data_IF_517701989359
#
_entry.id   IF_517701989359
#
_cell.length_a   1.000
_cell.length_b   1.000
_cell.length_c   1.000
_cell.angle_alpha   90.00
_cell.angle_beta   90.00
_cell.angle_gamma   90.00
#
_symmetry.space_group_name_H-M   'P 1'
#
loop_
_entity.id
_entity.type
_entity.pdbx_description
1 polymer ?
#
# COMPACT_ATOMS: atom_id res chain seq x y z
N UNK A 1 0.36 -71.69 -31.82
CA UNK A 1 0.85 -72.83 -30.53
C UNK A 1 0.47 -71.32 -29.45
N UNK A 2 -0.66 -71.33 -29.07
CA UNK A 2 -1.34 -71.76 -27.86
C UNK A 2 -0.84 -72.13 -26.47
N UNK A 3 -1.24 -71.39 -25.67
CA UNK A 3 -1.85 -72.14 -24.95
C UNK A 3 -2.18 -71.21 -23.29
N UNK A 4 -3.63 -70.73 -23.23
CA UNK A 4 -4.47 -71.15 -22.75
C UNK A 4 -4.48 -70.32 -21.00
N UNK A 5 -5.54 -69.71 -20.74
CA UNK A 5 -5.86 -68.94 -19.55
C UNK A 5 -6.66 -69.69 -18.86
N UNK A 6 -6.22 -70.57 -17.47
CA UNK A 6 -7.55 -70.97 -16.70
C UNK A 6 -7.84 -70.05 -15.55
N UNK A 7 -9.70 -70.49 -14.82
CA UNK A 7 -10.45 -69.14 -14.50
C UNK A 7 -10.19 -69.28 -13.45
N UNK A 8 -11.40 -68.21 -13.04
CA UNK A 8 -11.71 -67.70 -11.93
C UNK A 8 -12.19 -68.62 -11.15
N UNK A 9 -12.32 -68.60 -9.81
CA UNK A 9 -13.57 -69.04 -9.07
C UNK A 9 -14.01 -67.87 -7.60
N UNK A 10 -15.25 -68.14 -7.63
CA UNK A 10 -16.01 -66.95 -7.17
C UNK A 10 -15.91 -67.43 -5.36
N UNK A 11 -15.58 -66.90 -4.58
CA UNK A 11 -16.27 -66.61 -2.98
C UNK A 11 -15.58 -66.61 -2.03
N UNK A 12 -15.13 -65.47 -2.18
CA UNK A 12 -15.70 -65.40 -0.61
C UNK A 12 -16.06 -63.40 0.14
N UNK A 13 -17.02 -63.81 0.79
CA UNK A 13 -17.64 -62.64 2.06
C UNK A 13 -17.39 -62.02 3.04
N UNK A 14 -16.56 -60.95 2.93
CA UNK A 14 -17.35 -60.49 4.63
C UNK A 14 -16.48 -58.87 4.12
N UNK A 15 -17.95 -58.24 5.14
CA UNK A 15 -17.78 -57.28 6.13
C UNK A 15 -17.60 -55.68 5.12
N UNK A 16 -18.01 -55.06 4.80
CA UNK A 16 -17.81 -53.24 5.06
C UNK A 16 -17.85 -53.11 6.83
N UNK A 17 -16.94 -52.37 6.85
CA UNK A 17 -17.44 -51.22 7.80
C UNK A 17 -18.21 -49.93 7.90
N UNK A 18 -18.72 -49.95 8.47
CA UNK A 18 -19.73 -48.73 8.19
C UNK A 18 -19.14 -47.36 8.19
N UNK A 19 -19.74 -46.63 7.69
CA UNK A 19 -19.22 -45.32 7.19
C UNK A 19 -19.82 -44.38 8.55
N UNK A 20 -18.86 -43.67 9.26
CA UNK A 20 -19.36 -42.78 10.34
C UNK A 20 -19.94 -41.20 9.48
N UNK A 21 -20.87 -41.48 9.70
CA UNK A 21 -21.53 -39.93 9.74
C UNK A 21 -21.02 -38.69 9.37
N UNK A 22 -21.04 -38.16 7.84
CA UNK A 22 -20.23 -36.64 7.79
C UNK A 22 -21.44 -35.84 8.54
N UNK A 23 -20.61 -35.21 9.55
CA UNK A 23 -21.24 -34.36 10.55
C UNK A 23 -20.99 -32.79 9.52
N UNK A 24 -21.71 -32.39 8.85
CA UNK A 24 -21.31 -31.37 8.45
C UNK A 24 -21.10 -29.96 9.00
N UNK A 25 -20.31 -29.96 9.82
CA UNK A 25 -19.79 -28.25 10.37
C UNK A 25 -19.70 -27.44 9.50
N UNK A 26 -20.27 -26.92 8.95
CA UNK A 26 -20.41 -25.44 8.35
C UNK A 26 -19.01 -24.86 9.13
N UNK A 27 -17.57 -24.60 8.00
CA UNK A 27 -16.50 -23.88 7.62
C UNK A 27 -16.74 -23.11 8.23
N UNK A 28 -17.53 -22.05 8.60
CA UNK A 28 -17.53 -20.21 8.85
C UNK A 28 -16.75 -19.78 8.32
N UNK A 29 -16.16 -19.35 7.22
CA UNK A 29 -15.52 -18.78 6.68
C UNK A 29 -14.57 -17.64 7.39
N UNK A 30 -13.36 -17.39 7.50
CA UNK A 30 -12.79 -16.28 8.42
C UNK A 30 -14.06 -14.92 8.84
N UNK A 31 -14.87 -15.13 9.86
CA UNK A 31 -14.94 -13.51 10.21
C UNK A 31 -14.18 -12.15 9.78
N UNK A 32 -14.69 -11.48 9.14
CA UNK A 32 -13.60 -10.55 8.57
C UNK A 32 -13.75 -9.09 9.90
N UNK A 33 -12.92 -9.81 10.93
CA UNK A 33 -12.78 -9.20 12.63
C UNK A 33 -11.57 -9.88 12.67
N UNK A 34 -10.36 -8.90 12.26
CA UNK A 34 -9.17 -8.81 13.26
C UNK A 34 -8.28 -8.23 11.83
N UNK A 35 -8.55 -6.96 11.12
CA UNK A 35 -8.16 -5.53 11.16
C UNK A 35 -7.11 -5.09 12.14
N UNK A 36 -6.15 -5.56 12.27
CA UNK A 36 -4.99 -5.46 13.48
C UNK A 36 -4.88 -3.69 13.61
N UNK A 37 -5.77 -2.84 13.37
CA UNK A 37 -5.72 -1.56 13.65
C UNK A 37 -5.68 -0.58 15.06
N UNK A 38 -4.79 -0.23 15.35
CA UNK A 38 -4.10 0.25 16.62
C UNK A 38 -5.41 0.66 17.29
N UNK A 39 -5.75 0.84 18.85
CA UNK A 39 -6.53 0.86 19.46
C UNK A 39 -7.17 2.70 19.37
N UNK A 40 -8.32 2.57 18.42
CA UNK A 40 -8.51 3.97 18.29
C UNK A 40 -9.26 4.46 16.89
N UNK A 41 -8.32 3.72 15.89
CA UNK A 41 -8.78 3.91 14.67
C UNK A 41 -9.10 3.17 13.86
N UNK A 42 -10.29 2.94 13.05
CA UNK A 42 -11.04 2.43 12.65
C UNK A 42 -12.32 2.78 11.91
N UNK A 43 -12.80 2.07 11.04
CA UNK A 43 -14.06 2.46 9.97
C UNK A 43 -14.68 3.32 10.89
N UNK A 44 -15.86 3.88 10.49
CA UNK A 44 -16.49 5.08 11.33
C UNK A 44 -15.98 6.19 12.33
N UNK A 45 -14.43 6.62 12.52
CA UNK A 45 -14.03 6.74 13.35
C UNK A 45 -13.51 8.13 12.76
N UNK A 46 -13.98 9.69 13.12
CA UNK A 46 -13.54 10.94 13.02
C UNK A 46 -12.35 11.61 13.56
N UNK A 47 -11.61 11.83 12.50
CA UNK A 47 -9.93 12.60 12.46
C UNK A 47 -10.14 13.59 11.89
N UNK A 48 -10.50 14.57 12.77
CA UNK A 48 -10.70 16.32 12.25
C UNK A 48 -12.16 16.17 11.49
N UNK A 49 -12.13 16.78 10.57
CA UNK A 49 -12.97 16.76 9.41
C UNK A 49 -13.20 15.42 8.44
N UNK A 50 -12.37 14.43 8.70
CA UNK A 50 -12.33 13.10 8.03
C UNK A 50 -12.61 11.79 8.70
N UNK A 51 -13.93 11.46 8.09
CA UNK A 51 -14.18 10.24 8.78
C UNK A 51 -14.13 9.26 7.65
N UNK A 52 -13.16 8.35 8.94
CA UNK A 52 -13.04 7.04 8.13
C UNK A 52 -13.97 6.35 7.74
N UNK A 53 -13.64 5.55 6.48
CA UNK A 53 -14.57 4.45 5.81
C UNK A 53 -14.08 2.95 5.85
N UNK A 54 -13.13 2.94 5.13
CA UNK A 54 -12.62 1.23 5.21
C UNK A 54 -11.01 1.79 5.18
N UNK A 55 -10.71 0.64 5.61
CA UNK A 55 -9.00 0.11 5.92
C UNK A 55 -8.32 -0.43 4.18
N UNK A 56 -7.75 0.83 3.82
CA UNK A 56 -7.50 0.28 2.14
C UNK A 56 -5.75 -0.20 1.97
N UNK A 57 -5.18 -0.16 2.95
CA UNK A 57 -3.76 -0.67 3.01
C UNK A 57 -3.24 -0.53 4.77
N UNK A 58 -2.38 -1.38 4.56
CA UNK A 58 -1.81 -1.44 5.88
C UNK A 58 0.03 -2.23 5.80
N UNK A 59 0.61 -1.48 6.92
CA UNK A 59 1.92 -2.02 6.53
C UNK A 59 2.54 -1.29 7.60
N UNK A 60 3.92 -1.69 7.50
CA UNK A 60 4.93 -1.52 8.45
C UNK A 60 5.51 0.24 8.59
N UNK A 61 4.11 1.16 8.05
CA UNK A 61 4.91 2.08 8.26
C UNK A 61 3.13 3.44 8.77
N UNK A 62 2.15 2.52 8.94
CA UNK A 62 1.26 2.82 9.18
C UNK A 62 -0.55 2.08 8.31
N UNK A 63 -1.13 3.14 8.57
CA UNK A 63 -2.54 2.12 8.08
C UNK A 63 -2.94 3.46 7.36
N UNK A 64 -3.46 2.78 6.04
CA UNK A 64 -4.33 3.58 5.15
C UNK A 64 -5.74 2.98 4.87
N UNK A 65 -6.73 4.19 5.06
CA UNK A 65 -7.82 4.50 5.42
C UNK A 65 -8.69 4.78 4.47
N UNK A 66 -9.79 4.63 3.61
CA UNK A 66 -10.32 5.51 2.60
C UNK A 66 -11.30 6.39 4.09
N UNK A 67 -11.51 7.67 3.36
CA UNK A 67 -11.89 8.57 4.33
C UNK A 67 -12.60 9.69 3.64
N UNK A 68 -14.01 10.07 4.14
CA UNK A 68 -14.77 11.07 3.57
C UNK A 68 -14.35 12.54 4.09
N UNK A 69 -13.76 13.43 3.44
CA UNK A 69 -13.78 14.63 3.99
C UNK A 69 -15.00 15.07 4.34
N UNK A 70 -15.44 15.94 5.30
CA UNK A 70 -16.50 16.31 5.68
C UNK A 70 -16.91 17.67 4.71
N UNK A 71 -15.68 18.58 5.19
CA UNK A 71 -15.67 19.98 5.44
C UNK A 71 -14.67 20.44 4.43
N UNK A 72 -14.10 21.83 3.70
CA UNK A 72 -15.13 22.71 3.27
C UNK A 72 -16.04 21.99 2.33
N UNK A 73 -15.47 21.13 1.50
CA UNK A 73 -15.95 20.46 0.20
C UNK A 73 -16.20 18.80 0.41
N UNK A 74 -17.22 18.46 0.40
CA UNK A 74 -17.21 16.31 0.52
C UNK A 74 -16.68 15.94 -0.50
N UNK A 75 -15.44 15.35 -0.06
CA UNK A 75 -15.17 14.34 -1.10
C UNK A 75 -14.34 12.97 -0.52
N UNK A 76 -14.02 12.30 -1.07
CA UNK A 76 -13.05 11.07 -1.35
C UNK A 76 -11.87 11.27 -0.91
N UNK A 77 -10.99 10.45 0.06
CA UNK A 77 -9.79 10.91 0.11
C UNK A 77 -9.03 9.68 0.68
N UNK A 78 -7.21 9.77 0.51
CA UNK A 78 -6.65 8.85 1.26
C UNK A 78 -5.96 8.94 2.59
N UNK A 79 -6.50 8.52 3.68
CA UNK A 79 -5.77 8.92 4.81
C UNK A 79 -5.03 8.05 5.48
N UNK A 80 -3.69 8.62 5.52
CA UNK A 80 -2.70 7.66 6.11
C UNK A 80 -2.22 8.03 7.43
N UNK A 81 -2.56 7.04 8.36
CA UNK A 81 -2.20 7.33 10.01
C UNK A 81 -0.73 6.46 9.70
N UNK A 82 0.44 7.12 10.60
CA UNK A 82 1.58 7.12 10.80
C UNK A 82 1.75 5.87 12.16
N UNK A 83 2.35 4.79 12.13
CA UNK A 83 2.22 4.01 13.88
C UNK A 83 3.88 4.80 13.87
N UNK A 84 3.79 5.08 15.07
CA UNK A 84 4.65 5.58 16.32
C UNK A 84 5.19 4.36 16.46
N UNK A 85 6.72 5.38 15.99
CA UNK A 85 8.28 4.19 16.65
C UNK A 85 8.53 5.30 17.82
N UNK A 86 9.85 4.61 18.65
CA UNK A 86 9.89 4.68 19.64
C UNK A 86 10.61 6.92 20.16
N UNK A 87 10.22 7.42 19.08
CA UNK A 87 10.79 8.61 19.15
C UNK A 87 10.15 10.40 18.25
N UNK A 88 9.02 10.07 19.28
CA UNK A 88 7.64 10.73 18.62
C UNK A 88 7.91 11.75 18.50
N UNK A 89 8.93 12.62 19.40
CA UNK A 89 8.98 14.14 19.06
C UNK A 89 9.74 14.83 18.11
N UNK A 90 11.14 13.65 17.68
CA UNK A 90 11.87 13.94 16.49
C UNK A 90 11.12 13.69 15.30
N UNK A 91 10.11 12.55 15.06
CA UNK A 91 9.56 12.15 14.20
C UNK A 91 8.21 13.31 13.53
N UNK A 92 7.63 13.55 14.87
CA UNK A 92 6.76 15.10 14.70
C UNK A 92 7.54 16.33 13.79
N UNK A 93 8.49 16.87 14.43
CA UNK A 93 9.33 17.64 13.72
C UNK A 93 9.61 17.86 12.22
N UNK A 94 9.80 16.57 11.89
CA UNK A 94 10.32 16.31 10.44
C UNK A 94 9.40 16.20 9.53
N UNK A 95 7.95 15.98 10.42
CA UNK A 95 6.69 15.01 9.75
C UNK A 95 6.13 16.69 8.92
N UNK A 96 6.49 17.88 10.39
CA UNK A 96 6.60 19.18 9.38
C UNK A 96 6.78 20.13 8.62
N UNK A 97 8.16 19.48 8.46
CA UNK A 97 9.18 19.88 7.96
C UNK A 97 9.09 19.02 6.28
N UNK A 98 8.54 17.89 6.44
CA UNK A 98 8.52 17.34 4.93
C UNK A 98 6.77 17.63 4.55
N UNK A 99 5.98 17.89 5.16
CA UNK A 99 5.06 18.30 4.83
C UNK A 99 4.79 19.38 3.92
N UNK A 100 5.69 20.08 4.00
CA UNK A 100 5.57 21.35 2.93
C UNK A 100 6.20 20.94 2.11
N UNK A 101 7.00 20.47 2.01
CA UNK A 101 7.72 19.78 0.62
C UNK A 101 7.07 18.85 0.01
N UNK A 102 6.09 17.97 0.77
CA UNK A 102 5.16 17.24 -0.22
C UNK A 102 3.81 17.75 -0.74
N UNK A 103 3.63 19.01 -0.14
CA UNK A 103 2.87 20.10 -0.19
C UNK A 103 2.63 21.00 -1.68
N UNK A 104 4.20 20.86 -1.67
CA UNK A 104 4.72 21.75 -3.07
C UNK A 104 4.79 20.83 -4.33
N UNK A 105 4.67 19.40 -4.41
CA UNK A 105 4.53 18.50 -5.17
C UNK A 105 3.35 18.77 -6.19
N UNK A 106 3.49 19.50 -7.41
CA UNK A 106 2.16 19.30 -8.33
C UNK A 106 2.69 18.90 -9.81
N UNK A 107 2.36 17.28 -9.82
CA UNK A 107 2.45 16.59 -10.81
C UNK A 107 1.34 15.69 -11.54
N UNK A 108 1.34 15.36 -12.65
CA UNK A 108 0.18 14.72 -12.74
C UNK A 108 0.33 13.17 -12.95
N UNK A 109 1.01 12.49 -12.05
CA UNK A 109 1.60 11.37 -11.85
C UNK A 109 1.97 11.44 -10.74
N UNK A 110 1.80 12.31 -9.68
CA UNK A 110 1.80 11.99 -8.32
C UNK A 110 0.85 12.31 -8.05
N UNK A 111 0.51 11.21 -6.57
CA UNK A 111 -0.85 11.37 -5.95
C UNK A 111 -0.63 12.90 -4.75
N UNK A 112 -0.89 13.83 -5.44
CA UNK A 112 -1.39 15.01 -3.99
C UNK A 112 -1.39 14.42 -2.62
N UNK A 113 -0.93 15.31 -2.00
CA UNK A 113 -0.52 15.57 -0.49
C UNK A 113 -2.05 17.03 -0.53
N UNK A 114 -2.93 16.68 0.74
CA UNK A 114 -3.97 17.36 0.67
C UNK A 114 -4.19 18.13 1.42
N UNK A 115 -3.53 17.93 2.94
CA UNK A 115 -3.61 18.02 4.04
C UNK A 115 -2.68 17.08 4.63
N UNK A 116 -2.61 17.62 6.15
CA UNK A 116 -1.57 16.99 7.41
C UNK A 116 -1.79 17.61 8.97
N UNK A 117 -2.33 16.35 9.58
CA UNK A 117 -2.44 16.94 10.86
C UNK A 117 -1.73 15.72 12.20
N UNK A 118 -2.20 15.53 13.32
CA UNK A 118 -2.69 14.49 14.24
C UNK A 118 -3.52 13.96 14.53
N UNK A 119 -4.25 12.90 15.08
CA UNK A 119 -4.90 12.37 15.76
C UNK A 119 -5.17 12.36 16.89
N UNK A 120 -6.20 13.03 18.02
CA UNK A 120 -6.53 13.25 19.22
C UNK A 120 -5.38 12.13 20.19
N UNK A 121 -5.26 11.10 19.59
CA UNK A 121 -4.24 10.45 20.46
C UNK A 121 -2.42 10.80 19.85
N UNK A 122 -2.21 11.79 19.11
CA UNK A 122 -0.71 12.67 18.63
C UNK A 122 -0.27 11.82 17.64
N UNK A 123 -1.03 10.60 17.21
CA UNK A 123 -0.34 10.21 15.76
C UNK A 123 -0.34 11.17 14.29
N UNK A 124 0.58 11.14 13.64
CA UNK A 124 0.91 11.81 12.94
C UNK A 124 -0.10 11.25 11.56
N UNK A 125 -0.69 12.10 10.66
CA UNK A 125 -1.34 10.96 9.59
C UNK A 125 -1.56 12.57 8.25
N UNK A 126 -1.31 11.81 7.16
CA UNK A 126 -1.41 12.66 5.42
C UNK A 126 -2.91 12.66 4.91
N UNK A 127 -3.17 13.25 4.56
CA UNK A 127 -4.67 13.12 3.81
C UNK A 127 -3.94 13.29 2.04
N UNK A 128 -4.40 12.30 1.21
CA UNK A 128 -3.96 12.43 -0.12
C UNK A 128 -5.35 12.17 -0.57
N UNK A 129 -4.39 12.27 -1.98
CA UNK A 129 -5.88 11.91 -3.66
C UNK A 129 -6.01 10.64 -3.60
N UNK A 130 -7.06 10.48 -3.25
CA UNK A 130 -7.78 8.88 -3.57
C UNK A 130 -7.76 8.70 -5.12
N UNK A 131 -6.02 7.76 -5.58
CA UNK A 131 -5.82 7.25 -6.40
C UNK A 131 -6.81 6.27 -6.45
N UNK A 132 -8.24 5.85 -7.16
CA UNK A 132 -8.96 4.87 -8.13
C UNK A 132 -8.15 4.16 -9.33
N UNK A 133 -7.15 3.50 -8.94
CA UNK A 133 -6.36 2.52 -9.52
C UNK A 133 -5.74 1.11 -9.26
N UNK A 134 -5.46 0.45 -9.50
CA UNK A 134 -4.67 -0.84 -9.85
C UNK A 134 -3.54 -0.84 -9.97
N UNK A 135 -2.14 -1.64 -8.95
CA UNK A 135 -0.93 -1.84 -9.40
C UNK A 135 -0.38 -2.26 -10.35
N UNK A 136 0.47 -0.92 -11.23
CA UNK A 136 1.15 -0.92 -12.79
C UNK A 136 1.14 -2.30 -13.24
N UNK A 137 1.40 -3.68 -12.32
CA UNK A 137 1.90 -4.44 -13.26
C UNK A 137 0.84 -5.44 -13.39
N UNK A 138 -0.38 -5.22 -12.13
CA UNK A 138 -1.93 -5.80 -12.65
C UNK A 138 -2.49 -5.23 -13.92
N UNK A 139 -2.45 -3.40 -13.78
CA UNK A 139 -2.49 -3.19 -15.20
C UNK A 139 -2.15 -3.52 -16.30
N UNK A 140 -0.52 -3.67 -16.49
CA UNK A 140 -0.26 -4.28 -17.80
C UNK A 140 -0.58 -5.71 -18.14
N UNK A 141 -0.45 -6.67 -16.83
CA UNK A 141 -0.88 -7.73 -17.10
C UNK A 141 -2.45 -8.35 -17.56
N UNK A 142 -3.43 -7.52 -16.97
CA UNK A 142 -4.69 -7.07 -17.42
C UNK A 142 -5.18 -7.17 -18.65
N UNK A 143 -4.38 -6.03 -19.24
CA UNK A 143 -4.56 -5.24 -20.31
C UNK A 143 -3.77 -5.39 -21.61
N UNK A 144 -3.39 -6.71 -21.10
CA UNK A 144 -1.78 -7.34 -22.21
C UNK A 144 -1.30 -6.68 -23.24
N UNK A 145 -0.20 -5.19 -21.94
CA UNK A 145 0.36 -4.90 -22.91
C UNK A 145 1.66 -5.02 -23.52
N UNK A 146 2.27 -4.67 -24.25
CA UNK A 146 3.08 -4.91 -24.94
C UNK A 146 4.60 -4.03 -24.47
N UNK A 147 5.49 -4.76 -24.34
CA UNK A 147 6.79 -4.01 -24.03
C UNK A 147 6.96 -2.28 -24.05
N UNK A 148 6.42 -1.99 -25.62
CA UNK A 148 6.27 -0.62 -26.02
C UNK A 148 5.52 0.37 -24.76
N UNK A 149 4.31 -0.13 -24.79
CA UNK A 149 3.35 0.48 -23.57
C UNK A 149 3.85 0.54 -22.32
N UNK A 150 4.39 -0.89 -21.83
CA UNK A 150 5.11 -1.00 -20.48
C UNK A 150 5.90 0.13 -20.04
N UNK A 151 6.84 0.06 -21.53
CA UNK A 151 7.86 1.60 -21.23
C UNK A 151 6.97 2.80 -21.48
N UNK A 152 6.05 2.62 -22.04
CA UNK A 152 5.78 4.14 -21.61
C UNK A 152 5.20 4.48 -20.47
N UNK A 153 4.36 3.62 -19.64
CA UNK A 153 3.85 4.04 -18.66
C UNK A 153 4.91 3.94 -17.44
N UNK A 154 6.24 3.53 -17.43
CA UNK A 154 7.30 3.80 -16.58
C UNK A 154 7.73 4.90 -17.24
N UNK A 155 7.93 5.48 -18.41
CA UNK A 155 8.41 6.48 -18.85
C UNK A 155 8.03 7.43 -18.19
N UNK A 156 6.73 7.94 -17.61
CA UNK A 156 5.79 8.64 -16.82
C UNK A 156 6.29 8.24 -15.63
N UNK A 157 6.30 7.81 -15.24
CA UNK A 157 6.92 6.88 -13.60
C UNK A 157 8.60 7.58 -13.41
N UNK A 158 8.80 7.86 -14.66
CA UNK A 158 10.43 8.36 -14.07
C UNK A 158 10.52 9.93 -14.09
N UNK A 159 9.32 10.10 -14.83
CA UNK A 159 9.20 11.89 -14.99
C UNK A 159 8.59 12.64 -13.48
N UNK A 160 7.78 11.62 -13.12
CA UNK A 160 7.12 11.82 -11.69
C UNK A 160 8.61 11.93 -10.71
N UNK A 161 9.00 10.73 -10.83
CA UNK A 161 10.21 10.49 -9.55
C UNK A 161 11.45 11.71 -9.70
N UNK A 162 11.63 12.19 -11.36
CA UNK A 162 12.48 13.03 -11.25
C UNK A 162 12.17 14.82 -10.87
N UNK A 163 10.71 14.79 -11.22
CA UNK A 163 10.55 16.16 -10.35
C UNK A 163 10.23 16.09 -8.83
N UNK A 164 10.11 14.98 -8.41
CA UNK A 164 10.49 14.88 -6.88
C UNK A 164 12.01 15.36 -6.63
N UNK A 165 12.81 14.35 -7.14
CA UNK A 165 13.99 14.62 -6.82
C UNK A 165 14.30 16.62 -7.14
N UNK A 166 14.23 16.61 -8.33
CA UNK A 166 14.75 17.91 -8.56
C UNK A 166 13.77 18.94 -7.28
N UNK A 167 12.66 18.56 -6.02
CA UNK A 167 12.54 19.22 -5.30
C UNK A 167 13.25 18.83 -3.97
N UNK A 168 14.42 18.06 -4.11
CA UNK A 168 14.56 17.29 -3.21
C UNK A 168 14.20 16.40 -1.74
N UNK A 169 13.08 15.72 -3.04
CA UNK A 169 12.10 14.68 -2.21
C UNK A 169 12.86 13.23 -2.55
N UNK A 170 13.06 12.54 -2.27
CA UNK A 170 13.30 11.36 -2.49
C UNK A 170 12.11 10.06 -2.12
N UNK A 171 11.42 9.48 -2.76
CA UNK A 171 10.77 8.44 -2.45
C UNK A 171 10.85 7.44 -1.51
N UNK A 172 12.10 6.54 -1.54
CA UNK A 172 12.60 5.36 -0.53
C UNK A 172 12.28 4.21 -0.67
N UNK A 173 10.55 4.36 -1.10
CA UNK A 173 10.25 2.46 -0.97
C UNK A 173 9.00 2.50 -2.63
N UNK A 174 9.94 3.39 -3.39
CA UNK A 174 9.70 3.07 -4.69
C UNK A 174 9.32 1.50 -5.60
N UNK A 175 8.23 1.09 -5.60
CA UNK A 175 8.15 -0.62 -6.13
C UNK A 175 7.05 -0.04 -6.74
N UNK A 176 6.49 -1.09 -7.55
CA UNK A 176 4.80 -1.76 -8.32
C UNK A 176 3.95 -1.36 -7.59
N UNK A 177 3.57 -2.15 -6.38
CA UNK A 177 2.58 -1.38 -5.50
C UNK A 177 2.71 -0.33 -5.39
N UNK A 178 2.89 0.76 -5.34
CA UNK A 178 3.38 2.13 -5.02
C UNK A 178 3.02 2.59 -6.30
N UNK A 179 2.77 2.57 -7.15
CA UNK A 179 2.40 3.02 -8.62
C UNK A 179 0.92 2.49 -9.12
N UNK A 180 0.14 3.16 -9.29
CA UNK A 180 -1.33 2.55 -8.97
C UNK A 180 -1.52 3.37 -10.97
N UNK A 181 -2.04 2.62 -11.69
CA UNK A 181 -2.90 3.20 -13.19
C UNK A 181 -4.24 3.63 -13.12
N UNK A 182 -5.05 4.57 -13.13
CA UNK A 182 -6.25 4.81 -13.19
C UNK A 182 -6.18 4.81 -15.07
N UNK A 183 -7.51 5.02 -15.30
CA UNK A 183 -8.20 4.95 -16.68
C UNK A 183 -8.74 6.12 -16.71
N UNK A 184 -8.36 7.23 -17.21
CA UNK A 184 -9.02 8.43 -17.70
C UNK A 184 -9.22 8.86 -18.81
N UNK A 185 -10.68 8.84 -18.86
CA UNK A 185 -10.96 8.97 -20.58
C UNK A 185 -9.94 7.93 -21.70
N UNK A 186 -10.21 6.61 -21.11
CA UNK A 186 -9.30 5.74 -22.33
C UNK A 186 -7.96 5.67 -22.02
N UNK A 187 -7.22 7.05 -21.75
CA UNK A 187 -5.61 6.86 -21.25
C UNK A 187 -5.43 6.73 -20.15
N UNK A 188 -4.40 5.47 -19.92
CA UNK A 188 -3.64 4.77 -18.78
C UNK A 188 -3.22 6.58 -17.90
N UNK A 189 -3.23 6.51 -16.78
CA UNK A 189 -2.38 7.70 -16.22
C UNK A 189 -1.31 6.64 -15.17
N UNK A 190 -0.53 6.45 -15.23
CA UNK A 190 0.39 5.94 -13.75
C UNK A 190 0.29 7.07 -12.57
N UNK A 191 0.21 7.09 -11.18
CA UNK A 191 0.30 7.86 -10.33
C UNK A 191 0.88 7.13 -8.80
N UNK A 192 2.19 8.08 -9.11
CA UNK A 192 3.12 7.28 -7.63
C UNK A 192 2.38 8.05 -6.81
N UNK A 193 2.24 6.60 -5.37
CA UNK A 193 1.39 6.82 -4.45
C UNK A 193 2.47 6.92 -2.92
N UNK A 194 2.50 7.25 -2.13
CA UNK A 194 3.10 7.45 -0.84
C UNK A 194 4.52 6.99 -0.65
N UNK A 195 4.83 8.37 -0.93
CA UNK A 195 6.08 8.83 -0.73
C UNK A 195 6.76 8.48 0.73
N UNK A 196 7.51 7.94 1.03
CA UNK A 196 8.23 7.58 1.92
C UNK A 196 8.16 8.32 2.86
N UNK A 197 7.64 9.05 3.41
CA UNK A 197 7.95 10.41 4.39
C UNK A 197 8.18 9.21 6.05
N UNK A 198 7.40 8.14 6.04
CA UNK A 198 7.98 7.26 7.34
C UNK A 198 9.29 6.63 7.38
N UNK A 199 10.12 6.44 6.16
CA UNK A 199 11.30 6.37 6.22
C UNK A 199 12.49 7.08 6.64
N UNK A 200 12.13 8.65 5.69
CA UNK A 200 12.88 9.28 6.30
C UNK A 200 13.56 9.63 7.40
N UNK A 201 12.42 9.67 8.39
CA UNK A 201 13.06 9.83 10.16
C UNK A 201 13.31 8.22 10.73
N UNK A 202 13.63 7.14 10.17
CA UNK A 202 14.72 6.57 10.79
C UNK A 202 16.54 6.61 9.92
N UNK A 203 16.72 6.69 8.56
CA UNK A 203 17.80 6.63 8.47
C UNK A 203 18.52 8.24 8.41
N UNK A 204 18.28 9.37 8.61
CA UNK A 204 19.25 10.59 8.92
C UNK A 204 19.62 10.07 10.10
N UNK A 205 19.29 9.09 11.35
CA UNK A 205 21.12 8.85 12.07
C UNK A 205 22.00 8.12 11.47
N UNK A 206 21.98 7.56 10.28
CA UNK A 206 23.23 7.12 9.92
C UNK A 206 24.05 8.13 8.99
N UNK A 207 23.17 8.42 8.36
CA UNK A 207 23.65 9.56 7.24
C UNK A 207 24.72 10.36 7.77
N UNK A 208 24.38 11.10 9.21
CA UNK A 208 25.49 12.26 9.98
C UNK A 208 26.74 11.53 9.99
N UNK A 209 26.82 10.61 9.98
CA UNK A 209 28.21 9.70 10.19
C UNK A 209 29.05 9.64 9.03
N UNK A 210 28.36 9.81 7.77
CA UNK A 210 29.26 9.71 6.70
C UNK A 210 29.36 10.87 6.00
N UNK A 211 29.25 11.91 5.75
CA UNK A 211 29.69 13.35 5.60
C UNK A 211 30.43 14.15 6.40
N UNK A 212 30.71 13.66 7.24
CA UNK A 212 32.01 14.57 7.72
C UNK A 212 33.46 13.72 7.10
N UNK A 213 33.07 13.28 6.67
CA UNK A 213 34.72 12.06 6.24
C UNK A 213 35.27 12.50 4.82
N UNK A 214 34.62 13.08 4.08
CA UNK A 214 34.77 13.18 2.63
C UNK A 214 35.19 14.77 2.15
N UNK A 215 35.48 15.74 3.73
CA UNK A 215 36.04 17.05 3.32
C UNK A 215 37.37 17.32 3.67
N UNK A 216 37.88 15.98 3.26
CA UNK A 216 39.63 16.30 3.30
C UNK A 216 40.38 15.49 2.27
N UNK A 217 40.29 16.37 1.21
CA UNK A 217 41.17 16.41 -0.03
C UNK A 217 41.04 17.48 -0.86
N UNK A 218 41.10 18.86 -0.50
CA UNK A 218 41.65 19.80 -1.78
C UNK A 218 43.48 19.87 -1.07
N UNK A 219 44.35 19.45 -1.23
CA UNK A 219 45.40 20.15 -1.69
C UNK A 219 45.58 21.04 -2.62
#
# INVERSE_FOLDING_TARGET
MADQKPPMDPSDDSSLPEDPTLDATMDSGPSAAEAGGYPGEKPGTLIDRYRLQQLIGEGGFGSVFLAQQQEPVSRQVALKVIKLGMDTKQVIARFEAERQALAMMDHPNIARVLDAGATGAGRPYFVMELVKGIPITKYCDRNNLSTTERLELFRQVCAAVQHAHQKGIIHRDLKPSNVLVSDTEGQPVPKVIDFGIAKATRQRLTEKTVFTQQSVFIG
#
